data_IF_634653202990
#
_entry.id   IF_634653202990
#
_cell.length_a   1.000
_cell.length_b   1.000
_cell.length_c   1.000
_cell.angle_alpha   90.00
_cell.angle_beta   90.00
_cell.angle_gamma   90.00
#
_symmetry.space_group_name_H-M   'P 1'
#
loop_
_entity.id
_entity.type
_entity.pdbx_description
1 polymer ?
#
# COMPACT_ATOMS: atom_id res chain seq x y z
N UNK A 1 -22.89 -19.15 27.58
CA UNK A 1 -22.67 -18.13 27.13
C UNK A 1 -21.89 -17.91 26.21
N UNK A 2 -21.80 -17.90 24.86
CA UNK A 2 -20.60 -17.92 23.63
C UNK A 2 -20.14 -16.45 23.63
N UNK A 3 -18.96 -16.34 23.71
CA UNK A 3 -18.22 -15.01 23.19
C UNK A 3 -18.59 -14.34 22.09
N UNK A 4 -18.54 -13.24 22.14
CA UNK A 4 -19.00 -12.45 20.85
C UNK A 4 -17.98 -13.13 19.73
N UNK A 5 -16.63 -13.37 20.21
CA UNK A 5 -15.85 -14.04 19.25
C UNK A 5 -15.79 -15.28 18.65
N UNK A 6 -16.76 -16.22 19.32
CA UNK A 6 -16.68 -17.43 18.81
C UNK A 6 -17.73 -17.62 18.15
N UNK A 7 -19.22 -16.06 18.26
CA UNK A 7 -19.97 -16.19 17.64
C UNK A 7 -19.63 -15.64 16.01
N UNK A 8 -18.58 -14.68 15.89
CA UNK A 8 -17.78 -14.44 15.00
C UNK A 8 -17.41 -14.91 14.06
N UNK A 9 -16.33 -16.16 14.77
CA UNK A 9 -15.46 -17.24 14.52
C UNK A 9 -16.49 -18.28 13.54
N UNK A 10 -17.52 -18.40 13.97
CA UNK A 10 -19.26 -19.36 13.71
C UNK A 10 -19.66 -18.98 12.15
N UNK A 11 -19.77 -17.85 12.31
CA UNK A 11 -20.87 -16.82 11.60
C UNK A 11 -19.96 -16.48 10.25
N UNK A 12 -18.67 -16.12 10.32
CA UNK A 12 -17.82 -15.51 9.05
C UNK A 12 -17.11 -16.41 9.08
N UNK A 13 -17.01 -17.97 9.51
CA UNK A 13 -16.69 -18.96 8.44
C UNK A 13 -17.17 -19.12 7.34
N UNK A 14 -18.06 -18.75 7.06
CA UNK A 14 -19.23 -18.98 5.97
C UNK A 14 -18.59 -17.80 4.99
N UNK A 15 -17.77 -18.40 3.95
CA UNK A 15 -17.65 -17.23 2.95
C UNK A 15 -18.47 -15.81 2.60
N UNK A 16 -20.11 -16.36 2.28
CA UNK A 16 -21.19 -15.84 1.55
C UNK A 16 -21.36 -14.65 2.76
N UNK A 17 -21.50 -15.33 4.14
CA UNK A 17 -21.60 -14.20 4.93
C UNK A 17 -20.34 -13.37 5.34
N UNK A 18 -19.22 -13.83 5.20
CA UNK A 18 -18.01 -12.27 5.02
C UNK A 18 -17.84 -11.69 4.02
N UNK A 19 -18.38 -12.35 2.87
CA UNK A 19 -18.48 -11.00 1.58
C UNK A 19 -19.66 -10.74 1.97
N UNK A 20 -20.99 -10.72 2.36
CA UNK A 20 -21.88 -9.77 2.81
C UNK A 20 -22.12 -8.72 3.80
N UNK A 21 -20.74 -9.09 4.69
CA UNK A 21 -20.26 -8.58 5.30
C UNK A 21 -19.34 -6.72 4.75
N UNK A 22 -18.73 -7.53 4.02
CA UNK A 22 -17.77 -6.43 3.41
C UNK A 22 -18.64 -5.62 2.09
N UNK A 23 -19.68 -5.74 1.97
CA UNK A 23 -20.73 -5.38 1.15
C UNK A 23 -21.83 -4.39 2.40
N UNK A 24 -21.72 -3.62 3.01
CA UNK A 24 -22.69 -3.04 3.65
C UNK A 24 -23.76 -2.31 3.01
N UNK A 25 -24.85 -2.28 3.21
CA UNK A 25 -26.28 -1.86 2.48
C UNK A 25 -25.65 -0.32 2.46
N UNK A 26 -25.47 0.43 3.69
CA UNK A 26 -25.03 1.89 3.82
C UNK A 26 -23.88 2.34 3.48
N UNK A 27 -23.35 1.62 2.52
CA UNK A 27 -21.55 1.86 1.97
C UNK A 27 -21.96 1.97 0.19
N UNK A 28 -22.59 2.77 -0.52
CA UNK A 28 -22.80 2.72 -1.81
C UNK A 28 -21.98 3.09 -2.39
N UNK A 29 -20.95 3.74 -1.81
CA UNK A 29 -19.51 4.40 -2.83
C UNK A 29 -18.64 2.90 -2.98
N UNK A 30 -18.72 2.18 -1.69
CA UNK A 30 -17.86 1.08 -1.46
C UNK A 30 -16.93 1.75 -0.70
N UNK A 31 -16.78 2.48 0.01
CA UNK A 31 -15.93 3.22 0.52
C UNK A 31 -14.60 1.99 1.59
N UNK A 32 -15.27 0.97 2.05
CA UNK A 32 -14.90 0.22 2.93
C UNK A 32 -13.52 -0.97 1.81
N UNK A 33 -13.97 -0.77 1.10
CA UNK A 33 -13.18 -1.72 -0.41
C UNK A 33 -12.12 -0.82 -1.00
N UNK A 34 -12.37 0.54 -0.80
CA UNK A 34 -11.58 1.68 -1.54
C UNK A 34 -10.58 1.57 -0.52
N UNK A 35 -10.75 1.62 0.87
CA UNK A 35 -9.45 1.69 1.89
C UNK A 35 -8.47 0.59 2.39
N UNK A 36 -9.45 -0.42 1.66
CA UNK A 36 -8.77 -2.06 1.63
C UNK A 36 -7.76 -1.59 0.35
N UNK A 37 -8.12 -1.58 -0.56
CA UNK A 37 -7.58 -1.24 -1.57
C UNK A 37 -6.29 -0.43 -1.64
N UNK A 38 -6.47 1.09 -0.75
CA UNK A 38 -5.39 2.09 -0.78
C UNK A 38 -4.60 1.62 0.46
N UNK A 39 -4.64 0.36 1.24
CA UNK A 39 -3.91 0.10 2.20
C UNK A 39 -2.74 -1.33 1.59
N UNK A 40 -3.06 -1.36 0.41
CA UNK A 40 -2.61 -2.72 0.51
C UNK A 40 -1.80 -2.13 -0.98
N UNK A 41 -2.05 -1.53 -1.78
CA UNK A 41 -1.40 -0.76 -3.28
C UNK A 41 -0.75 0.50 -3.03
N UNK A 42 -0.09 1.02 -3.94
CA UNK A 42 -0.17 2.00 -4.47
C UNK A 42 -0.62 2.35 -5.79
N UNK A 43 -1.56 2.72 -5.36
CA UNK A 43 -2.49 3.76 -6.19
C UNK A 43 -1.82 4.92 -6.96
N UNK A 44 -1.17 5.10 -6.73
CA UNK A 44 -0.88 6.90 -7.52
C UNK A 44 -1.02 6.92 -9.33
N UNK A 45 -0.72 5.85 -9.37
CA UNK A 45 -1.11 5.79 -10.83
C UNK A 45 -2.24 5.34 -11.60
N UNK A 46 -3.00 5.04 -10.53
CA UNK A 46 -4.64 4.45 -10.87
C UNK A 46 -5.36 5.05 -9.80
N UNK A 47 -6.86 5.56 -10.97
CA UNK A 47 -7.66 6.30 -10.07
C UNK A 47 -9.08 5.14 -10.21
N UNK A 48 -9.22 4.84 -9.40
CA UNK A 48 -10.25 3.80 -9.09
C UNK A 48 -11.78 5.16 -8.98
N UNK A 49 -12.39 4.40 -10.28
CA UNK A 49 -13.60 4.76 -10.72
C UNK A 49 -14.89 4.13 -9.92
N UNK A 50 -15.29 2.99 -9.91
CA UNK A 50 -16.02 2.36 -9.11
C UNK A 50 -15.61 0.76 -8.29
N UNK A 51 -15.97 -0.19 -7.89
CA UNK A 51 -15.69 -1.13 -7.19
C UNK A 51 -17.54 -2.48 -7.36
N UNK A 52 -17.09 -2.85 -9.09
CA UNK A 52 -18.36 -3.49 -9.22
C UNK A 52 -18.67 -4.89 -8.52
N UNK A 53 -17.17 -5.39 -8.13
CA UNK A 53 -17.34 -6.74 -7.51
C UNK A 53 -16.44 -7.34 -6.67
N UNK A 54 -16.96 -8.10 -5.77
CA UNK A 54 -16.25 -8.86 -4.42
C UNK A 54 -16.47 -9.84 -4.09
N UNK A 55 -15.38 -11.14 -4.28
CA UNK A 55 -15.68 -12.03 -4.19
C UNK A 55 -14.28 -12.80 -2.77
N UNK A 56 -15.37 -13.47 -1.99
CA UNK A 56 -14.59 -14.14 -1.26
C UNK A 56 -14.17 -15.94 -1.64
N UNK A 57 -12.80 -15.65 -1.79
CA UNK A 57 -12.33 -17.28 -2.40
C UNK A 57 -11.78 -18.01 -1.05
N UNK A 58 -10.40 -17.80 -0.54
CA UNK A 58 -10.39 -18.84 0.67
C UNK A 58 -10.60 -18.00 1.83
N UNK A 59 -11.02 -18.75 3.01
CA UNK A 59 -10.94 -18.40 4.26
C UNK A 59 -10.58 -19.35 5.44
N UNK A 60 -9.18 -19.05 5.90
CA UNK A 60 -8.94 -18.97 7.11
C UNK A 60 -9.04 -18.57 8.13
N UNK A 61 -9.64 -19.46 9.60
CA UNK A 61 -9.70 -19.07 10.63
C UNK A 61 -8.56 -19.30 11.39
N UNK A 62 -8.22 -18.19 12.85
CA UNK A 62 -7.61 -18.45 13.56
C UNK A 62 -5.91 -18.71 12.72
N UNK A 63 -5.67 -17.47 11.92
CA UNK A 63 -4.16 -17.92 11.40
C UNK A 63 -3.17 -17.17 12.21
N UNK A 64 -1.98 -17.58 11.99
CA UNK A 64 -1.02 -17.45 13.41
C UNK A 64 -0.04 -16.43 11.79
N UNK A 65 0.19 -15.40 12.09
CA UNK A 65 1.20 -14.32 11.97
C UNK A 65 2.26 -14.44 12.50
N UNK A 66 3.63 -14.79 12.17
CA UNK A 66 4.50 -14.94 12.55
C UNK A 66 6.10 -13.21 12.54
N UNK A 67 5.97 -12.93 13.20
CA UNK A 67 7.21 -11.50 12.52
C UNK A 67 8.78 -12.51 12.04
N UNK A 68 8.62 -11.55 11.19
CA UNK A 68 9.86 -11.88 10.34
C UNK A 68 11.47 -11.35 10.91
N UNK A 69 11.95 -11.12 11.58
CA UNK A 69 13.18 -10.42 12.16
C UNK A 69 14.53 -10.69 11.41
N UNK A 70 14.95 -9.67 11.07
CA UNK A 70 16.16 -9.45 10.32
C UNK A 70 17.88 -9.37 11.17
N UNK A 71 18.42 -10.25 11.61
CA UNK A 71 19.78 -10.64 12.23
C UNK A 71 20.76 -10.29 11.56
N UNK A 72 21.32 -8.75 11.25
CA UNK A 72 22.34 -8.23 10.55
C UNK A 72 23.66 -8.55 11.82
N UNK A 73 24.41 -9.18 11.41
CA UNK A 73 26.07 -9.53 12.11
C UNK A 73 27.02 -9.31 10.90
N UNK A 74 28.56 -8.50 11.80
CA UNK A 74 30.14 -8.89 10.86
C UNK A 74 30.61 -9.84 11.99
N UNK A 75 30.77 -10.89 11.12
CA UNK A 75 31.67 -11.89 11.28
C UNK A 75 32.96 -11.69 10.84
N UNK A 76 34.29 -11.40 11.81
CA UNK A 76 35.54 -10.78 11.79
C UNK A 76 36.12 -12.73 12.05
N UNK A 77 36.81 -13.33 11.20
CA UNK A 77 38.05 -14.10 11.68
C UNK A 77 39.03 -13.48 11.46
N UNK A 78 40.42 -13.74 12.46
CA UNK A 78 41.47 -13.49 12.69
C UNK A 78 42.18 -14.34 12.01
N UNK A 79 42.87 -15.12 10.85
CA UNK A 79 43.84 -16.27 10.82
C UNK A 79 44.81 -14.87 10.10
N UNK A 80 45.94 -15.69 9.74
CA UNK A 80 47.36 -14.46 9.38
C UNK A 80 47.11 -13.65 8.19
N UNK A 81 45.45 -14.24 7.32
CA UNK A 81 45.01 -12.98 6.64
C UNK A 81 44.29 -12.31 7.15
N UNK A 82 43.71 -11.36 7.01
CA UNK A 82 42.01 -10.25 7.68
C UNK A 82 41.22 -10.61 6.48
N UNK A 83 40.48 -11.71 6.79
CA UNK A 83 39.10 -11.85 6.34
C UNK A 83 37.85 -11.46 6.78
N UNK A 84 37.19 -10.81 6.22
CA UNK A 84 35.96 -9.66 6.57
C UNK A 84 34.82 -10.76 5.87
N UNK A 85 34.01 -11.42 6.81
CA UNK A 85 32.64 -11.69 5.71
C UNK A 85 31.32 -11.52 6.75
N UNK A 86 30.69 -10.39 5.70
CA UNK A 86 29.79 -9.78 5.97
C UNK A 86 28.57 -10.86 6.20
N UNK A 87 27.82 -11.15 7.05
CA UNK A 87 26.39 -12.16 7.16
C UNK A 87 25.14 -11.46 7.14
N UNK A 88 24.02 -11.77 6.80
CA UNK A 88 22.53 -11.23 7.03
C UNK A 88 22.15 -12.83 6.99
N UNK A 89 21.16 -12.81 8.16
CA UNK A 89 20.51 -13.68 8.53
C UNK A 89 18.78 -12.98 8.86
N UNK A 90 18.15 -13.75 7.43
CA UNK A 90 16.52 -13.61 7.83
C UNK A 90 16.20 -14.58 8.98
N UNK A 91 15.82 -14.34 10.08
CA UNK A 91 15.24 -15.73 11.04
C UNK A 91 13.35 -15.28 11.31
N UNK A 92 12.96 -15.97 11.62
CA UNK A 92 11.60 -16.12 12.17
C UNK A 92 12.05 -15.95 13.72
N UNK A 93 11.78 -14.85 14.62
CA UNK A 93 12.21 -14.84 15.81
C UNK A 93 11.23 -14.87 16.50
N UNK A 94 10.07 -14.49 16.59
CA UNK A 94 8.71 -14.85 17.72
C UNK A 94 8.30 -15.86 17.97
N UNK A 95 8.55 -16.21 19.01
CA UNK A 95 8.24 -17.85 19.89
C UNK A 95 6.33 -17.99 19.77
N UNK A 96 5.90 -16.53 19.56
CA UNK A 96 4.72 -15.64 19.85
C UNK A 96 4.18 -15.48 18.33
N UNK A 97 3.15 -16.46 17.70
CA UNK A 97 2.37 -15.75 16.55
C UNK A 97 1.27 -14.36 17.39
N UNK A 98 1.40 -13.68 16.33
CA UNK A 98 0.18 -12.72 16.00
C UNK A 98 -1.48 -13.33 15.62
N UNK A 99 -1.75 -13.25 16.09
CA UNK A 99 -2.85 -14.48 15.61
C UNK A 99 -4.20 -13.37 14.76
N UNK A 100 -4.63 -13.76 13.75
CA UNK A 100 -5.51 -13.26 13.04
C UNK A 100 -6.83 -14.19 12.68
N UNK A 101 -8.15 -13.54 12.87
CA UNK A 101 -9.02 -14.02 13.46
C UNK A 101 -9.36 -14.28 12.25
N UNK A 102 -9.56 -14.27 11.06
CA UNK A 102 -10.38 -14.73 9.82
C UNK A 102 -9.26 -13.87 8.92
N UNK A 103 -8.43 -14.80 8.18
CA UNK A 103 -7.52 -14.59 7.05
C UNK A 103 -8.19 -15.17 5.82
N UNK A 104 -8.51 -13.77 4.97
CA UNK A 104 -9.62 -14.15 3.76
C UNK A 104 -8.76 -13.59 2.55
N UNK A 105 -9.26 -13.81 1.34
CA UNK A 105 -8.64 -13.96 -0.09
C UNK A 105 -9.56 -13.43 -0.81
N UNK A 106 -9.35 -11.94 -1.44
CA UNK A 106 -10.63 -11.82 -2.12
C UNK A 106 -10.43 -11.04 -3.64
N UNK A 107 -11.57 -11.24 -4.37
CA UNK A 107 -11.05 -11.00 -5.38
C UNK A 107 -11.88 -10.08 -5.64
N UNK A 108 -11.58 -8.62 -6.04
CA UNK A 108 -12.07 -7.15 -5.94
C UNK A 108 -12.21 -7.11 -7.52
N UNK A 109 -13.19 -6.65 -8.37
CA UNK A 109 -12.94 -6.11 -9.64
C UNK A 109 -13.36 -4.92 -9.22
N UNK A 110 -13.11 -4.10 -10.27
CA UNK A 110 -12.55 -2.48 -10.31
C UNK A 110 -12.39 -2.04 -11.53
N UNK A 111 -13.43 -0.53 -11.79
CA UNK A 111 -13.47 0.01 -12.92
C UNK A 111 -12.34 1.26 -12.94
N UNK A 112 -10.97 1.11 -13.29
CA UNK A 112 -10.41 2.01 -13.26
C UNK A 112 -9.96 2.60 -14.44
N UNK A 113 -9.12 4.01 -14.49
CA UNK A 113 -8.68 4.95 -15.20
C UNK A 113 -7.19 4.89 -14.63
N UNK A 114 -6.21 3.88 -15.37
CA UNK A 114 -4.84 3.47 -15.63
C UNK A 114 -4.18 4.95 -16.00
N UNK A 115 -3.53 6.00 -15.61
CA UNK A 115 -2.55 6.88 -16.08
C UNK A 115 -2.22 6.18 -17.29
N UNK A 116 -2.08 6.21 -18.68
CA UNK A 116 -1.38 5.78 -19.29
C UNK A 116 -0.08 6.11 -19.98
N UNK A 117 -0.08 7.64 -19.01
CA UNK A 117 1.01 8.30 -19.52
C UNK A 117 2.67 7.43 -19.66
N UNK A 118 2.77 7.21 -21.16
CA UNK A 118 3.70 6.96 -21.56
C UNK A 118 3.97 7.81 -22.28
N UNK A 119 5.58 7.91 -22.75
CA UNK A 119 6.52 8.98 -23.50
C UNK A 119 5.87 8.51 -25.04
N UNK A 120 5.53 10.23 -25.50
CA UNK A 120 5.33 9.93 -26.22
C UNK A 120 6.78 10.03 -27.36
N UNK A 121 7.39 11.12 -26.49
CA UNK A 121 8.99 11.35 -27.24
C UNK A 121 10.01 10.83 -25.86
N UNK A 122 10.78 10.44 -25.89
CA UNK A 122 12.07 10.50 -25.38
C UNK A 122 13.18 11.12 -26.21
N UNK A 123 13.24 12.59 -25.78
CA UNK A 123 14.93 13.39 -26.31
C UNK A 123 15.85 13.43 -25.46
N UNK A 124 16.73 12.78 -25.53
CA UNK A 124 17.98 13.24 -24.69
C UNK A 124 18.77 13.99 -25.82
N UNK A 125 19.01 15.31 -25.47
CA UNK A 125 19.99 15.73 -26.21
C UNK A 125 21.37 16.51 -25.32
N UNK A 126 22.80 16.44 -25.78
CA UNK A 126 23.90 17.05 -25.03
C UNK A 126 23.57 18.60 -24.82
N UNK A 127 23.28 19.19 -23.77
CA UNK A 127 23.27 20.41 -23.42
C UNK A 127 24.47 21.09 -23.51
N UNK A 128 25.24 20.66 -24.55
CA UNK A 128 26.93 21.82 -25.04
C UNK A 128 26.22 23.21 -25.33
N UNK A 129 25.16 23.79 -26.04
CA UNK A 129 24.43 24.75 -26.59
C UNK A 129 24.13 25.81 -25.86
N UNK A 130 24.42 26.04 -24.60
CA UNK A 130 24.34 27.57 -24.08
C UNK A 130 25.74 28.38 -24.20
N UNK A 131 25.86 29.48 -24.10
CA UNK A 131 26.66 30.48 -24.14
C UNK A 131 26.37 31.33 -22.86
N UNK A 132 25.27 31.56 -21.93
CA UNK A 132 25.77 32.17 -20.88
C UNK A 132 25.01 31.62 -19.84
N UNK A 133 25.49 31.69 -18.52
CA UNK A 133 25.37 30.91 -17.01
C UNK A 133 23.62 31.74 -16.97
N UNK A 134 22.79 32.63 -17.77
CA UNK A 134 21.59 32.69 -17.62
C UNK A 134 20.44 31.63 -18.65
N UNK A 135 21.47 31.36 -19.67
CA UNK A 135 20.98 29.85 -20.87
C UNK A 135 20.75 29.25 -19.72
N UNK A 136 22.01 28.54 -19.45
CA UNK A 136 21.84 27.58 -18.39
C UNK A 136 21.15 27.06 -17.37
N UNK A 137 20.39 28.51 -16.58
CA UNK A 137 19.69 28.21 -15.88
C UNK A 137 18.19 27.93 -16.48
N UNK A 138 17.82 28.63 -17.30
CA UNK A 138 16.55 28.44 -17.96
C UNK A 138 16.47 26.78 -18.35
N UNK A 139 18.03 26.62 -19.01
CA UNK A 139 17.88 25.25 -19.76
C UNK A 139 17.12 23.87 -18.39
N UNK A 140 17.86 24.56 -16.95
CA UNK A 140 18.02 23.64 -16.11
C UNK A 140 17.66 24.24 -14.76
N UNK A 141 16.44 24.46 -14.91
CA UNK A 141 15.61 25.35 -13.73
C UNK A 141 16.00 24.38 -12.16
N UNK A 142 15.99 23.23 -12.43
CA UNK A 142 16.07 22.67 -11.39
C UNK A 142 17.32 22.16 -10.64
N UNK A 143 18.44 23.00 -11.22
CA UNK A 143 19.79 23.16 -10.45
C UNK A 143 19.87 24.32 -10.04
N UNK A 144 20.64 24.41 -8.82
CA UNK A 144 20.93 25.55 -8.23
C UNK A 144 21.92 25.76 -8.95
N UNK A 145 22.44 26.93 -9.28
CA UNK A 145 23.95 26.46 -10.21
C UNK A 145 24.72 27.41 -9.82
N UNK A 146 24.05 28.38 -8.61
CA UNK A 146 25.23 29.10 -7.59
C UNK A 146 26.00 28.18 -6.45
N UNK A 147 25.34 27.19 -5.96
CA UNK A 147 25.85 26.18 -5.37
C UNK A 147 26.49 25.48 -6.22
N UNK A 148 25.93 24.63 -7.44
CA UNK A 148 26.88 24.37 -7.89
C UNK A 148 28.18 24.32 -8.28
N UNK A 149 28.28 25.86 -8.97
CA UNK A 149 29.88 26.57 -9.32
C UNK A 149 30.55 26.48 -8.09
N UNK A 150 29.94 26.71 -6.81
CA UNK A 150 30.49 27.12 -5.54
C UNK A 150 31.55 25.90 -4.93
N UNK A 151 30.79 24.75 -4.84
CA UNK A 151 31.03 23.42 -4.79
C UNK A 151 32.26 22.96 -5.79
N UNK A 152 32.33 22.97 -7.10
CA UNK A 152 33.19 22.68 -8.23
C UNK A 152 34.31 23.64 -8.72
N UNK A 153 33.96 24.81 -8.00
CA UNK A 153 34.91 25.94 -7.59
C UNK A 153 35.25 26.49 -9.52
N UNK A 154 33.91 26.45 -10.13
CA UNK A 154 33.61 26.61 -11.73
C UNK A 154 33.23 28.37 -11.36
N UNK A 155 33.86 29.33 -12.18
CA UNK A 155 33.84 30.77 -12.01
C UNK A 155 33.43 31.28 -13.84
N UNK A 156 33.41 30.74 -14.28
CA UNK A 156 33.31 31.01 -16.19
C UNK A 156 32.36 30.06 -16.59
N UNK A 157 31.57 30.33 -18.14
CA UNK A 157 30.95 29.37 -18.85
C UNK A 157 31.33 27.90 -19.46
N UNK A 158 32.83 28.46 -20.17
CA UNK A 158 33.65 27.37 -20.32
C UNK A 158 33.83 26.67 -19.88
N UNK A 159 34.57 27.06 -18.17
CA UNK A 159 35.07 25.80 -17.03
C UNK A 159 33.28 25.05 -17.03
N UNK A 160 32.22 25.66 -16.80
CA UNK A 160 30.93 24.95 -16.93
C UNK A 160 30.75 23.94 -17.99
N UNK A 161 30.83 24.18 -19.06
CA UNK A 161 30.91 23.02 -20.54
C UNK A 161 31.98 22.32 -19.97
N UNK A 162 33.47 22.34 -19.42
CA UNK A 162 34.51 21.50 -20.13
C UNK A 162 34.37 20.71 -18.44
N UNK A 163 33.69 20.71 -17.56
CA UNK A 163 33.32 20.59 -16.24
C UNK A 163 32.64 19.41 -16.41
N UNK A 164 31.43 19.19 -17.58
CA UNK A 164 30.46 18.50 -17.24
C UNK A 164 29.37 18.28 -18.73
N UNK A 165 29.63 17.12 -19.20
CA UNK A 165 28.34 16.58 -19.70
C UNK A 165 27.41 16.74 -19.33
N UNK A 166 26.44 17.25 -19.99
CA UNK A 166 24.78 17.32 -19.28
C UNK A 166 24.32 16.96 -20.23
N UNK A 167 23.73 15.58 -20.13
CA UNK A 167 22.47 15.53 -20.83
C UNK A 167 20.89 16.33 -20.86
N UNK A 168 20.33 16.54 -21.41
CA UNK A 168 18.73 17.42 -21.10
C UNK A 168 17.79 16.12 -21.54
N UNK A 169 17.48 15.33 -20.72
CA UNK A 169 16.59 14.48 -21.36
C UNK A 169 14.68 14.95 -21.29
N UNK A 170 14.30 15.49 -22.49
CA UNK A 170 12.93 15.95 -22.51
C UNK A 170 12.25 15.01 -22.59
N UNK A 171 10.93 14.28 -21.74
CA UNK A 171 10.22 13.20 -21.98
C UNK A 171 8.88 14.15 -22.33
N UNK A 172 7.88 14.23 -23.32
CA UNK A 172 6.82 14.22 -23.70
C UNK A 172 5.91 13.43 -23.31
N UNK A 173 4.62 13.59 -22.65
CA UNK A 173 3.81 12.36 -22.64
C UNK A 173 2.38 12.49 -23.21
N UNK A 174 2.56 11.09 -23.54
CA UNK A 174 1.02 11.31 -24.75
C UNK A 174 -0.19 11.79 -23.59
N UNK A 175 -1.13 12.49 -24.43
CA UNK A 175 -2.48 12.82 -23.90
C UNK A 175 -3.23 11.78 -23.79
N UNK A 176 -3.72 11.15 -22.76
CA UNK A 176 -4.63 10.54 -22.53
C UNK A 176 -5.91 10.65 -23.49
N UNK A 177 -6.68 9.39 -23.83
CA UNK A 177 -7.75 9.28 -24.65
C UNK A 177 -8.73 9.96 -23.18
N UNK A 178 -9.96 10.09 -23.39
CA UNK A 178 -10.88 10.48 -22.65
C UNK A 178 -11.49 9.06 -21.96
N UNK A 179 -11.56 8.86 -20.89
CA UNK A 179 -11.17 7.79 -20.14
C UNK A 179 -13.19 7.45 -19.92
N UNK A 180 -13.55 6.19 -20.60
CA UNK A 180 -14.95 5.35 -20.41
C UNK A 180 -15.06 4.16 -19.76
N UNK A 181 -15.92 4.69 -18.53
CA UNK A 181 -16.04 3.68 -17.57
C UNK A 181 -17.22 2.73 -17.89
N UNK A 182 -17.64 2.35 -19.05
CA UNK A 182 -18.16 0.94 -19.74
C UNK A 182 -17.28 0.66 -20.58
N UNK A 183 -16.06 0.89 -21.21
CA UNK A 183 -15.53 0.09 -21.56
C UNK A 183 -15.00 -1.55 -20.87
N UNK A 184 -14.79 -2.37 -21.33
CA UNK A 184 -14.57 -3.60 -20.42
C UNK A 184 -13.02 -3.55 -20.14
N UNK A 185 -12.41 -2.89 -20.98
CA UNK A 185 -11.05 -2.19 -21.25
C UNK A 185 -10.48 -2.08 -19.94
N UNK A 186 -11.14 -1.35 -19.33
CA UNK A 186 -10.85 -0.66 -17.68
C UNK A 186 -11.43 -1.43 -16.50
N UNK A 187 -12.10 -2.71 -16.67
CA UNK A 187 -12.11 -3.57 -15.91
C UNK A 187 -11.29 -4.40 -15.37
N UNK A 188 -10.61 -4.24 -14.04
CA UNK A 188 -9.93 -5.47 -13.76
C UNK A 188 -9.85 -5.86 -12.33
N UNK A 189 -9.28 -6.93 -12.06
CA UNK A 189 -9.50 -7.85 -10.77
C UNK A 189 -8.07 -7.75 -9.76
N UNK A 190 -8.02 -7.29 -8.98
CA UNK A 190 -7.34 -7.24 -8.24
C UNK A 190 -7.50 -8.19 -6.64
N UNK A 191 -6.40 -8.83 -6.07
CA UNK A 191 -6.28 -10.12 -5.56
C UNK A 191 -5.86 -9.61 -4.37
N UNK A 192 -6.56 -9.26 -3.18
CA UNK A 192 -6.29 -8.68 -1.98
C UNK A 192 -6.22 -9.75 -0.68
N UNK A 193 -5.53 -10.05 -0.13
CA UNK A 193 -5.25 -10.77 1.24
C UNK A 193 -6.02 -9.75 2.29
N UNK A 194 -7.33 -10.15 2.80
CA UNK A 194 -7.85 -9.19 4.24
C UNK A 194 -7.36 -10.13 5.76
N UNK A 195 -6.78 -9.60 6.94
CA UNK A 195 -6.60 -9.72 7.64
C UNK A 195 -7.46 -8.75 8.75
N UNK A 196 -8.84 -9.85 9.24
CA UNK A 196 -9.89 -9.34 9.61
C UNK A 196 -9.61 -9.44 11.58
N UNK A 197 -9.72 -9.45 12.49
CA UNK A 197 -9.37 -9.09 14.21
C UNK A 197 -10.78 -8.45 14.30
N UNK A 198 -10.98 -10.04 15.70
CA UNK A 198 -12.35 -9.25 16.17
C UNK A 198 -11.97 -8.25 17.59
N UNK A 199 -12.57 -7.28 17.96
CA UNK A 199 -12.74 -6.63 19.23
C UNK A 199 -13.52 -7.18 19.94
N UNK A 200 -13.64 -8.03 21.22
CA UNK A 200 -14.62 -7.78 22.13
C UNK A 200 -14.10 -7.90 23.67
N UNK A 201 -14.83 -7.15 24.61
CA UNK A 201 -15.46 -6.10 24.32
C UNK A 201 -15.45 -4.60 23.11
N UNK A 202 -16.17 -4.09 22.83
CA UNK A 202 -16.01 -2.92 22.02
C UNK A 202 -14.72 -2.06 22.44
N UNK A 203 -13.93 -1.66 22.23
CA UNK A 203 -12.84 -1.01 21.93
C UNK A 203 -11.95 -0.39 21.00
N UNK A 204 -12.21 0.89 20.18
CA UNK A 204 -11.66 1.43 19.65
C UNK A 204 -10.15 1.13 19.52
N UNK A 205 -9.19 1.75 20.65
CA UNK A 205 -7.72 1.77 21.09
C UNK A 205 -7.40 0.12 20.86
N UNK A 206 -7.94 -0.77 21.03
CA UNK A 206 -7.69 -2.01 21.04
C UNK A 206 -7.81 -2.31 20.03
N UNK A 207 -8.72 -2.06 18.65
CA UNK A 207 -8.55 -2.24 17.61
C UNK A 207 -7.75 -1.53 16.77
N UNK A 208 -7.20 -0.47 17.03
CA UNK A 208 -6.24 -0.18 16.60
C UNK A 208 -5.39 -0.27 16.70
N UNK A 209 -4.44 -0.81 17.66
CA UNK A 209 -3.44 -1.69 18.63
C UNK A 209 -3.46 -2.53 18.07
N UNK A 210 -4.48 -4.06 17.66
CA UNK A 210 -4.17 -5.19 17.42
C UNK A 210 -4.09 -4.92 15.50
N UNK A 211 -4.97 -3.98 15.01
CA UNK A 211 -4.39 -3.70 13.88
C UNK A 211 -2.70 -3.24 13.04
N UNK A 212 -2.73 -2.43 14.08
CA UNK A 212 -0.95 -1.83 13.78
C UNK A 212 0.09 -3.18 13.97
N UNK A 213 -0.23 -4.12 15.30
CA UNK A 213 0.92 -5.41 15.18
C UNK A 213 0.47 -5.92 14.46
N UNK A 214 -0.64 -5.96 13.76
CA UNK A 214 -0.89 -7.52 12.14
C UNK A 214 0.15 -6.72 11.10
N UNK A 215 0.01 -5.10 11.08
CA UNK A 215 1.01 -4.71 10.12
C UNK A 215 2.52 -4.70 10.51
N UNK A 216 2.78 -4.59 11.42
CA UNK A 216 4.19 -4.71 11.81
C UNK A 216 4.99 -5.99 11.63
N UNK A 217 4.06 -7.03 12.38
CA UNK A 217 4.51 -8.07 12.07
C UNK A 217 4.66 -8.69 10.56
N UNK A 218 3.86 -8.28 9.33
CA UNK A 218 3.41 -8.11 8.23
C UNK A 218 4.54 -7.51 7.18
N UNK A 219 5.22 -6.95 7.65
CA UNK A 219 5.94 -5.13 7.01
C UNK A 219 6.85 -6.30 6.31
N UNK A 220 7.80 -6.86 6.61
CA UNK A 220 8.75 -7.53 5.54
C UNK A 220 8.00 -8.68 4.59
N UNK A 221 6.60 -9.08 4.91
CA UNK A 221 6.03 -9.50 4.12
C UNK A 221 4.58 -8.24 3.06
N UNK A 222 5.78 -8.69 1.11
CA UNK A 222 4.76 -8.08 0.51
C UNK A 222 4.59 -8.82 -0.36
N UNK A 223 3.19 -8.81 -0.57
CA UNK A 223 2.13 -9.57 -1.64
C UNK A 223 2.34 -9.31 -3.18
N UNK A 224 1.87 -10.38 -3.73
CA UNK A 224 2.82 -10.14 -5.20
C UNK A 224 2.03 -8.76 -5.92
N UNK A 225 2.68 -8.19 -6.48
CA UNK A 225 2.45 -7.16 -7.79
C UNK A 225 0.92 -7.44 -8.06
N UNK A 226 0.22 -6.41 -8.38
CA UNK A 226 -1.10 -6.85 -8.95
C UNK A 226 -0.97 -7.01 -10.56
N UNK A 227 -0.92 -8.11 -11.62
CA UNK A 227 -0.48 -8.90 -12.69
C UNK A 227 -1.44 -7.68 -13.95
N UNK A 228 -3.04 -7.15 -13.56
CA UNK A 228 -3.83 -6.31 -14.26
C UNK A 228 -3.20 -5.02 -14.24
N UNK A 229 -3.21 -4.26 -13.16
CA UNK A 229 -2.66 -3.00 -13.12
C UNK A 229 -1.05 -2.69 -12.76
N UNK A 230 -0.67 -1.44 -13.29
CA UNK A 230 0.60 -0.26 -13.16
C UNK A 230 0.60 -0.18 -11.67
N UNK A 231 0.56 -1.09 -9.87
CA UNK A 231 0.58 -0.80 -9.03
C UNK A 231 1.52 -1.53 -8.17
N UNK A 232 2.14 -0.92 -7.56
CA UNK A 232 3.02 -1.66 -6.43
C UNK A 232 2.45 -2.16 -5.16
N UNK A 233 2.89 -3.46 -4.81
CA UNK A 233 2.02 -3.91 -3.38
C UNK A 233 2.31 -3.43 -2.33
N UNK A 234 2.36 -2.74 -1.29
CA UNK A 234 2.67 -1.60 -0.25
C UNK A 234 2.54 -2.85 0.73
N UNK A 235 1.86 -3.34 0.95
CA UNK A 235 1.68 -4.30 2.18
C UNK A 235 1.07 -5.92 2.20
N UNK A 236 1.38 -6.88 2.56
CA UNK A 236 0.83 -8.48 2.35
C UNK A 236 -0.82 -8.62 2.31
N UNK A 237 -1.08 -7.26 3.64
CA UNK A 237 -2.67 -7.61 3.80
C UNK A 237 -3.31 -6.18 4.25
N UNK A 238 -4.59 -6.14 3.32
CA UNK A 238 -5.23 -5.06 4.12
C UNK A 238 -5.70 -5.68 5.46
N UNK A 239 -6.34 -4.82 6.24
CA UNK A 239 -6.44 -5.09 7.32
C UNK A 239 -8.01 -4.35 8.15
N UNK A 240 -8.66 -5.37 8.57
CA UNK A 240 -10.06 -5.19 9.19
C UNK A 240 -10.09 -5.47 10.65
N UNK A 241 -11.17 -4.37 11.06
CA UNK A 241 -11.51 -5.22 12.27
C UNK A 241 -12.81 -4.96 12.35
N UNK A 242 -13.44 -6.21 12.88
CA UNK A 242 -14.82 -6.46 13.46
C UNK A 242 -15.12 -6.30 14.88
N UNK A 243 -16.66 -5.12 15.16
CA UNK A 243 -17.32 -4.98 15.80
C UNK A 243 -18.57 -5.35 16.09
N UNK A 244 -19.60 -5.69 17.16
CA UNK A 244 -20.74 -6.22 17.10
C UNK A 244 -21.34 -4.75 16.61
N UNK A 245 -22.29 -4.86 16.46
CA UNK A 245 -23.49 -3.64 15.27
C UNK A 245 -23.83 -3.10 16.55
N UNK A 246 -24.18 -3.19 17.29
CA UNK A 246 -24.71 -2.92 19.05
C UNK A 246 -24.01 -2.00 19.74
N UNK A 247 -22.85 -2.50 19.33
CA UNK A 247 -21.51 -1.77 20.82
C UNK A 247 -21.63 0.11 20.19
N UNK A 248 -21.33 -0.13 19.46
CA UNK A 248 -21.12 1.82 19.35
C UNK A 248 -22.39 2.66 19.49
N UNK A 249 -23.57 2.43 19.63
CA UNK A 249 -25.02 3.04 19.85
C UNK A 249 -25.12 3.16 21.00
N UNK A 250 -24.15 2.39 22.05
CA UNK A 250 -24.39 2.47 23.76
C UNK A 250 -23.57 3.91 24.01
N UNK A 251 -22.89 3.99 23.10
CA UNK A 251 -21.80 5.52 23.80
C UNK A 251 -22.53 7.02 23.24
N UNK A 252 -22.60 6.63 22.42
CA UNK A 252 -23.36 7.49 21.30
C UNK A 252 -22.59 7.91 20.15
N UNK A 253 -21.79 7.07 19.82
CA UNK A 253 -20.79 6.62 18.71
C UNK A 253 -21.77 6.52 17.21
N UNK A 254 -21.57 6.57 16.37
CA UNK A 254 -22.04 5.76 15.04
C UNK A 254 -21.07 5.04 14.36
N UNK A 255 -21.83 4.09 13.97
CA UNK A 255 -21.15 3.14 12.97
C UNK A 255 -20.08 4.11 11.83
N UNK A 256 -20.52 4.54 11.43
CA UNK A 256 -19.89 5.62 10.09
C UNK A 256 -18.58 6.68 10.83
N UNK A 257 -18.98 6.72 12.41
CA UNK A 257 -17.56 8.25 12.73
C UNK A 257 -16.97 6.31 12.58
N UNK A 258 -16.66 5.61 13.83
CA UNK A 258 -16.02 4.44 14.07
C UNK A 258 -15.13 3.79 12.40
N UNK A 259 -15.97 4.17 11.53
CA UNK A 259 -15.53 3.36 9.63
C UNK A 259 -14.80 4.76 9.65
N UNK A 260 -14.80 5.94 9.48
CA UNK A 260 -14.29 7.28 9.60
C UNK A 260 -12.79 6.92 10.31
N UNK A 261 -12.52 7.22 11.36
CA UNK A 261 -11.75 6.79 12.40
C UNK A 261 -10.66 5.88 11.81
N UNK A 262 -11.01 4.36 11.62
CA UNK A 262 -10.60 3.41 11.41
C UNK A 262 -9.71 3.91 9.81
N UNK A 263 -10.52 4.15 8.95
CA UNK A 263 -10.33 5.00 7.46
C UNK A 263 -8.99 5.42 7.28
N UNK A 264 -8.94 6.48 8.53
CA UNK A 264 -8.47 7.26 8.36
C UNK A 264 -6.60 6.88 9.36
N UNK A 265 -7.22 5.51 9.34
CA UNK A 265 -5.66 4.36 9.57
C UNK A 265 -5.55 3.83 8.65
N UNK A 266 -6.63 3.55 7.50
CA UNK A 266 -5.72 2.90 6.84
C UNK A 266 -6.52 1.25 6.86
N UNK A 267 -7.44 1.00 7.82
CA UNK A 267 -8.01 -0.19 8.57
C UNK A 267 -9.53 -0.02 7.87
N UNK A 268 -9.92 -1.32 7.94
CA UNK A 268 -11.42 -0.86 7.62
C UNK A 268 -12.18 -1.45 8.92
N UNK A 269 -13.19 -1.00 9.05
CA UNK A 269 -14.11 -1.25 10.11
C UNK A 269 -15.33 -2.29 9.33
N UNK A 270 -15.71 -3.32 9.93
CA UNK A 270 -16.48 -4.13 10.40
C UNK A 270 -17.56 -4.40 11.30
N UNK A 271 -19.18 -4.45 10.72
CA UNK A 271 -19.64 -4.47 11.69
C UNK A 271 -20.84 -5.84 11.77
N UNK A 272 -20.71 -6.86 12.80
CA UNK A 272 -21.54 -7.88 12.70
C UNK A 272 -22.76 -7.70 13.52
N UNK A 273 -24.07 -7.79 12.86
CA UNK A 273 -25.37 -8.08 13.50
C UNK A 273 -25.03 -9.31 14.36
N UNK A 274 -25.79 -9.32 15.45
CA UNK A 274 -25.54 -10.19 16.20
C UNK A 274 -27.15 -10.78 17.00
N UNK A 275 -27.81 -10.04 16.64
CA UNK A 275 -29.35 -10.31 16.88
C UNK A 275 -30.14 -11.77 16.80
#
# INVERSE_FOLDING_TARGET
>A
MTSFRDRVMLELGDPAAFGALLLPAGDPDRQLIRTMLAATYDLSAVRIDRVRDVTVGELELQHPLFATDRKTGTWTQTVPSFARTELALDGTTSRNPVWIDILARLRVTVVAEIDPAGAESVVSEAADSFSTLDEFRRQFPFIDLDAFMAEHGISTVEQLRDASQYVRTTVRLRAAAPFDPDDPANTYTLNVALAALTVDPFDLAEGLRAARTVREASRELTGAPPKAVVAECTAAYAVAVIFAEEAPGKDGITSAEVGRLFAGAGVAALFLNTS
#
